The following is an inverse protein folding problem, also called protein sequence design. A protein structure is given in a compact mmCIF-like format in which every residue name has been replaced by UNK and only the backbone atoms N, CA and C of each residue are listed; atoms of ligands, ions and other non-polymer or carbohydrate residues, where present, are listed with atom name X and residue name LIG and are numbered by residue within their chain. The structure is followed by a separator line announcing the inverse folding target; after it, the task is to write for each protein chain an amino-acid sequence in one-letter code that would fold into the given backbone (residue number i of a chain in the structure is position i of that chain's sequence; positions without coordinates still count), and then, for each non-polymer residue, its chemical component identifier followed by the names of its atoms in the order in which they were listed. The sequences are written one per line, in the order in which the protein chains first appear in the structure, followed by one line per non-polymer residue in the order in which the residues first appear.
data_IF_417400417817
#
_entry.id   IF_417400417817
#
_cell.length_a   1.000
_cell.length_b   1.000
_cell.length_c   1.000
_cell.angle_alpha   90.00
_cell.angle_beta   90.00
_cell.angle_gamma   90.00
#
_symmetry.space_group_name_H-M   'P 1'
#
loop_
_entity.id
_entity.type
_entity.pdbx_description
1 polymer ?
#
# COMPACT_ATOMS: atom_id res chain seq x y z
N UNK A 1 -37.32 9.69 34.94
CA UNK A 1 -36.54 9.93 34.98
C UNK A 1 -35.67 8.94 35.15
N UNK A 2 -36.02 7.68 34.90
CA UNK A 2 -34.70 6.77 34.98
C UNK A 2 -34.36 5.92 33.45
N UNK A 3 -35.36 6.35 32.66
CA UNK A 3 -34.79 5.90 31.11
C UNK A 3 -33.58 6.40 30.42
N UNK A 4 -33.02 7.93 30.48
CA UNK A 4 -32.00 8.33 29.63
C UNK A 4 -31.05 8.16 30.36
N UNK A 5 -30.86 7.82 31.16
CA UNK A 5 -29.75 7.14 32.05
C UNK A 5 -28.91 5.87 31.65
N UNK A 6 -30.11 5.06 31.34
CA UNK A 6 -29.55 3.44 30.26
C UNK A 6 -28.55 4.10 28.91
N UNK A 7 -29.41 5.02 28.29
CA UNK A 7 -28.93 5.57 27.15
C UNK A 7 -28.04 6.22 26.95
N UNK A 8 -27.40 6.90 27.91
CA UNK A 8 -26.36 7.26 27.72
C UNK A 8 -24.72 6.78 28.41
N UNK A 9 -25.24 5.29 28.92
CA UNK A 9 -24.07 4.21 28.72
C UNK A 9 -23.88 3.44 28.17
N UNK A 10 -25.17 3.29 27.34
CA UNK A 10 -24.76 2.08 26.20
C UNK A 10 -23.83 2.80 24.97
N UNK A 11 -24.40 4.19 24.97
CA UNK A 11 -23.35 4.60 23.88
C UNK A 11 -22.03 5.46 24.05
N UNK A 12 -21.74 4.65 25.67
CA UNK A 12 -19.89 5.23 26.05
C UNK A 12 -18.99 3.65 25.89
N UNK A 13 -19.88 2.69 25.10
CA UNK A 13 -19.54 1.58 25.76
C UNK A 13 -19.21 1.21 23.71
N UNK A 14 -19.92 2.04 22.89
CA UNK A 14 -19.32 1.81 21.65
C UNK A 14 -17.59 2.05 21.23
N UNK A 15 -17.25 3.09 22.29
CA UNK A 15 -15.92 3.78 22.02
C UNK A 15 -14.44 2.71 22.53
N UNK A 16 -14.03 2.04 22.81
CA UNK A 16 -12.66 1.25 22.72
C UNK A 16 -12.55 -0.07 22.33
N UNK A 17 -12.98 -0.67 20.98
CA UNK A 17 -12.22 -1.32 20.38
C UNK A 17 -10.52 -0.26 19.36
N UNK A 18 -9.44 -0.58 19.98
CA UNK A 18 -8.47 -0.73 19.51
C UNK A 18 -8.08 -1.68 18.54
N UNK A 19 -8.71 -1.56 18.06
CA UNK A 19 -8.34 -2.95 17.04
C UNK A 19 -7.76 -2.84 16.33
N UNK A 20 -6.49 -3.67 16.65
CA UNK A 20 -5.38 -3.99 15.45
C UNK A 20 -5.81 -4.34 14.12
N UNK A 21 -6.01 -3.74 12.90
CA UNK A 21 -6.32 -4.33 11.48
C UNK A 21 -6.06 -6.18 11.46
N UNK A 22 -5.12 -6.34 11.72
CA UNK A 22 -4.78 -7.73 11.94
C UNK A 22 -3.04 -7.90 12.57
N UNK A 23 -2.45 -8.91 13.52
CA UNK A 23 -1.73 -9.20 14.39
C UNK A 23 -0.87 -8.87 13.49
N UNK A 24 -0.59 -9.33 12.02
CA UNK A 24 0.77 -9.73 11.35
C UNK A 24 1.10 -8.31 10.26
N UNK A 25 -0.10 -7.25 11.02
CA UNK A 25 0.41 -5.74 10.25
C UNK A 25 1.10 -5.04 11.05
N UNK A 26 1.77 -3.92 10.72
CA UNK A 26 2.35 -3.09 11.87
C UNK A 26 1.78 -1.62 11.71
N UNK A 27 1.04 -0.99 12.35
CA UNK A 27 0.58 -0.05 12.58
C UNK A 27 1.49 1.28 12.63
N UNK A 28 1.65 2.30 11.36
CA UNK A 28 2.61 3.75 11.33
C UNK A 28 1.67 4.55 12.01
N UNK A 29 2.39 5.48 13.04
CA UNK A 29 1.50 6.78 13.55
C UNK A 29 1.21 7.78 12.73
N UNK A 30 2.52 8.01 12.07
CA UNK A 30 2.37 9.14 11.14
C UNK A 30 2.16 9.24 9.43
N UNK A 31 1.92 8.05 9.37
CA UNK A 31 0.99 7.77 8.07
C UNK A 31 -0.35 7.06 8.68
N UNK A 32 -1.07 6.80 9.67
CA UNK A 32 -2.11 6.53 10.07
C UNK A 32 -2.28 5.48 9.31
N UNK A 33 -1.62 4.57 8.38
CA UNK A 33 -2.01 3.04 7.90
C UNK A 33 -1.25 2.23 8.68
N UNK A 34 -2.17 1.04 8.03
CA UNK A 34 -1.46 -0.41 8.62
C UNK A 34 -0.34 -0.56 7.47
N UNK A 35 0.96 -1.45 7.68
CA UNK A 35 1.76 -2.09 6.72
C UNK A 35 1.96 -3.36 6.69
N UNK A 36 2.22 -4.22 5.90
CA UNK A 36 2.74 -5.71 5.92
C UNK A 36 3.33 -5.73 4.38
N UNK A 37 4.76 -5.81 4.83
CA UNK A 37 5.56 -6.90 3.27
C UNK A 37 4.87 -8.53 3.10
N UNK A 38 4.79 -8.46 1.77
CA UNK A 38 4.70 -9.52 1.38
C UNK A 38 5.58 -10.24 0.71
N UNK A 39 5.73 -11.14 1.75
CA UNK A 39 6.99 -12.82 1.13
C UNK A 39 7.24 -13.16 0.22
N UNK A 40 6.06 -13.57 -0.09
CA UNK A 40 5.28 -14.64 -1.05
C UNK A 40 5.85 -14.61 -2.52
N UNK A 41 6.70 -14.84 -3.44
CA UNK A 41 7.10 -14.42 -4.27
C UNK A 41 5.55 -14.83 -5.45
N UNK A 42 5.28 -13.65 -5.78
CA UNK A 42 4.13 -13.40 -6.61
C UNK A 42 4.17 -12.47 -7.88
N UNK A 43 2.99 -13.17 -8.95
CA UNK A 43 3.08 -11.52 -10.41
C UNK A 43 2.27 -10.10 -9.02
N UNK A 44 2.55 -9.12 -10.27
CA UNK A 44 1.92 -7.97 -9.37
C UNK A 44 0.16 -8.42 -9.08
N UNK A 45 -0.58 -8.93 -10.43
CA UNK A 45 -1.67 -9.82 -9.82
C UNK A 45 -2.00 -10.17 -8.96
N UNK A 46 -1.10 -11.08 -8.39
CA UNK A 46 -1.28 -12.00 -7.42
C UNK A 46 -1.00 -11.14 -5.90
N UNK A 47 -0.21 -10.23 -6.02
CA UNK A 47 0.20 -9.50 -5.26
C UNK A 47 -0.87 -8.57 -4.58
N UNK A 48 -1.34 -7.88 -5.39
CA UNK A 48 -2.54 -7.05 -5.71
C UNK A 48 -3.59 -8.28 -4.83
N UNK A 49 -4.25 -9.42 -5.61
CA UNK A 49 -4.90 -10.02 -5.26
C UNK A 49 -5.47 -10.34 -3.83
N UNK A 50 -3.65 -10.55 -3.45
CA UNK A 50 -3.70 -11.01 -1.85
C UNK A 50 -3.81 -10.00 -1.09
N UNK A 51 -3.54 -8.86 -1.37
CA UNK A 51 -3.78 -7.60 -0.59
C UNK A 51 -5.35 -7.77 -0.27
N UNK A 52 -5.88 -7.47 -1.26
CA UNK A 52 -7.69 -7.38 -1.57
C UNK A 52 -7.82 -8.63 -0.30
N UNK A 53 -7.91 -9.65 -0.88
CA UNK A 53 -8.14 -11.10 0.03
C UNK A 53 -7.88 -10.79 1.99
N UNK A 54 -6.67 -9.73 2.12
CA UNK A 54 -7.10 -9.47 3.02
C UNK A 54 -6.99 -8.84 3.68
N UNK A 55 -8.22 -7.83 3.26
CA UNK A 55 -8.59 -6.67 3.28
C UNK A 55 -8.00 -5.59 3.36
N UNK A 56 -7.28 -5.57 2.61
CA UNK A 56 -5.98 -4.29 2.33
C UNK A 56 -5.80 -3.92 0.53
N UNK A 57 -5.11 -3.19 0.43
CA UNK A 57 -5.18 -2.61 -0.88
C UNK A 57 -3.38 -2.69 -0.89
N UNK A 58 -2.62 -2.78 -2.30
CA UNK A 58 -1.19 -3.33 -2.72
C UNK A 58 -0.74 -1.71 -2.53
N UNK A 59 0.23 -1.69 -1.58
CA UNK A 59 0.95 -0.24 -1.28
C UNK A 59 1.63 0.95 -2.02
N UNK A 60 0.53 1.94 -2.24
CA UNK A 60 1.07 3.06 -3.52
C UNK A 60 1.89 4.17 -2.24
N UNK A 61 2.89 4.47 -2.89
CA UNK A 61 3.12 5.98 -2.43
C UNK A 61 2.87 7.38 -2.53
N UNK A 62 1.79 7.59 -2.15
CA UNK A 62 0.76 8.46 -2.37
C UNK A 62 0.78 9.68 -1.46
N UNK A 63 1.66 9.79 -0.07
CA UNK A 63 2.17 10.57 0.34
C UNK A 63 3.50 10.44 0.51
N UNK A 64 4.45 11.63 0.88
CA UNK A 64 5.74 11.18 1.48
C UNK A 64 6.05 10.54 2.85
N UNK A 65 4.89 10.65 3.50
CA UNK A 65 5.62 10.22 4.94
C UNK A 65 4.95 8.43 4.93
N UNK A 66 4.09 8.01 3.39
CA UNK A 66 3.88 6.63 2.84
C UNK A 66 5.00 6.26 2.32
N UNK A 67 5.35 6.84 1.38
CA UNK A 67 6.98 6.37 0.86
C UNK A 67 8.04 6.70 1.38
N UNK A 68 8.16 6.91 2.69
CA UNK A 68 8.95 6.81 4.05
C UNK A 68 9.24 5.88 4.55
N UNK A 69 7.58 5.39 5.00
CA UNK A 69 7.78 3.97 5.75
C UNK A 69 7.76 2.85 4.69
N UNK A 70 7.46 2.49 3.49
CA UNK A 70 7.76 1.75 2.35
C UNK A 70 9.42 1.58 2.30
N UNK A 71 9.42 3.40 2.17
CA UNK A 71 11.41 2.80 1.86
C UNK A 71 12.07 2.04 3.41
N UNK A 72 11.49 2.35 4.58
CA UNK A 72 11.90 2.12 5.70
C UNK A 72 11.82 0.66 6.12
N UNK A 73 10.68 -0.07 6.04
CA UNK A 73 10.30 -1.35 5.86
C UNK A 73 11.09 -2.14 4.87
N UNK A 74 11.61 -1.52 3.54
CA UNK A 74 12.56 -2.00 2.21
C UNK A 74 13.67 -1.91 2.62
N UNK A 75 14.17 -1.04 3.91
CA UNK A 75 15.87 -1.12 3.83
C UNK A 75 16.13 -1.46 5.00
N UNK A 76 15.25 -1.66 5.87
CA UNK A 76 15.76 -2.80 7.31
C UNK A 76 14.92 -3.96 7.44
N UNK A 77 14.17 -4.20 6.72
CA UNK A 77 13.58 -5.71 6.92
C UNK A 77 13.83 -6.35 5.33
N UNK A 78 14.06 -5.84 4.00
CA UNK A 78 14.29 -6.77 2.83
C UNK A 78 14.99 -5.98 1.96
N UNK A 79 16.28 -5.44 2.31
CA UNK A 79 17.12 -4.47 1.16
C UNK A 79 17.63 -5.43 0.02
N UNK A 80 17.64 -7.14 0.27
CA UNK A 80 17.90 -7.15 -1.02
C UNK A 80 16.96 -7.67 -1.99
N UNK A 81 15.31 -7.46 -1.80
CA UNK A 81 14.25 -7.83 -2.76
C UNK A 81 13.71 -6.77 -2.96
N UNK A 82 13.12 -7.22 -4.17
CA UNK A 82 12.16 -5.95 -4.97
C UNK A 82 10.97 -6.34 -4.39
N UNK A 83 10.11 -5.57 -4.34
CA UNK A 83 8.74 -5.77 -3.98
C UNK A 83 7.73 -4.73 -5.23
N UNK A 84 6.61 -5.60 -5.40
CA UNK A 84 5.51 -4.48 -6.24
C UNK A 84 4.89 -3.80 -5.33
N UNK A 85 4.66 -2.70 -5.84
CA UNK A 85 3.65 -1.28 -5.58
C UNK A 85 2.36 -0.87 -5.94
N UNK A 86 1.58 -0.72 -5.58
CA UNK A 86 0.20 -0.18 -6.13
C UNK A 86 0.11 0.53 -7.18
N UNK A 87 1.74 0.72 -7.52
CA UNK A 87 1.93 1.48 -9.14
C UNK A 87 1.84 0.12 -10.47
N UNK A 88 0.77 0.79 -11.85
CA UNK A 88 0.89 -0.36 -12.61
C UNK A 88 0.50 1.38 -13.62
N UNK A 89 0.55 -0.10 -15.01
CA UNK A 89 0.20 0.77 -16.20
C UNK A 89 -0.47 -0.32 -16.96
N UNK A 90 -1.33 -1.22 -16.12
CA UNK A 90 -2.12 -2.06 -17.01
C UNK A 90 -3.42 -1.52 -17.59
N UNK A 91 -3.59 -0.56 -17.57
CA UNK A 91 -5.12 -0.09 -18.29
C UNK A 91 -4.71 0.58 -19.86
N UNK A 92 -3.84 1.43 -19.78
CA UNK A 92 -2.82 2.51 -20.92
C UNK A 92 -1.41 2.03 -20.84
N UNK A 93 -0.82 1.34 -21.72
CA UNK A 93 0.32 1.27 -21.82
C UNK A 93 1.32 2.63 -21.29
N UNK A 94 2.54 3.05 -21.00
CA UNK A 94 2.97 3.80 -20.33
C UNK A 94 2.43 4.96 -19.26
N UNK A 95 1.07 4.92 -19.50
CA UNK A 95 0.37 5.81 -18.55
C UNK A 95 0.22 5.21 -16.60
N UNK A 96 0.97 5.47 -16.40
CA UNK A 96 1.35 4.71 -14.66
C UNK A 96 0.32 5.50 -13.66
N UNK A 97 -0.20 4.47 -13.53
CA UNK A 97 -1.49 5.14 -12.02
C UNK A 97 -0.96 4.17 -10.57
N UNK A 98 -1.44 4.55 -9.70
CA UNK A 98 -1.39 3.85 -8.24
C UNK A 98 -2.77 3.62 -8.51
N UNK A 99 -3.35 1.93 -7.71
CA UNK A 99 -4.54 1.20 -7.57
C UNK A 99 -5.47 2.23 -7.37
N UNK A 100 -5.31 3.19 -6.84
CA UNK A 100 -6.87 4.24 -6.20
C UNK A 100 -7.12 5.33 -7.11
N UNK A 101 -6.05 4.87 -8.65
CA UNK A 101 -6.27 5.55 -9.52
C UNK A 101 -5.36 7.20 -9.87
N UNK A 102 -4.49 7.28 -9.00
CA UNK A 102 -3.68 8.93 -8.87
C UNK A 102 -2.22 8.48 -9.79
N UNK A 103 -2.45 9.72 -10.74
CA UNK A 103 -1.20 9.24 -11.97
C UNK A 103 -0.06 9.48 -11.10
N UNK A 104 1.13 8.76 -11.72
CA UNK A 104 2.70 8.50 -11.24
C UNK A 104 2.54 10.33 -10.85
N UNK A 105 2.22 10.88 -11.75
CA UNK A 105 3.26 12.57 -11.99
C UNK A 105 2.76 13.29 -10.82
N UNK A 106 1.92 12.89 -10.08
CA UNK A 106 0.91 13.60 -8.95
C UNK A 106 1.18 12.82 -7.66
N UNK A 107 2.31 12.17 -7.42
CA UNK A 107 2.71 11.61 -6.53
C UNK A 107 4.14 11.45 -5.96
N UNK A 108 4.84 11.87 -4.60
CA UNK A 108 5.62 12.18 -4.76
C UNK A 108 6.96 10.98 -4.70
N UNK A 109 6.85 10.46 -5.93
CA UNK A 109 7.75 9.27 -6.17
C UNK A 109 8.29 9.66 -7.81
N UNK A 110 9.51 9.20 -7.97
CA UNK A 110 9.96 9.39 -9.28
C UNK A 110 10.72 8.26 -9.46
N UNK A 111 10.74 7.96 -11.15
CA UNK A 111 11.33 6.62 -10.97
C UNK A 111 13.01 6.33 -10.67
N UNK A 112 13.78 5.05 -10.64
CA UNK A 112 15.03 5.67 -10.66
C UNK A 112 15.73 5.75 -11.75
N UNK A 113 17.18 5.22 -11.89
CA UNK A 113 17.77 5.84 -13.28
C UNK A 113 17.63 4.61 -13.83
N UNK A 114 17.39 4.65 -15.21
CA UNK A 114 17.09 3.91 -16.17
C UNK A 114 15.62 3.48 -15.99
N UNK A 115 14.59 3.77 -15.06
CA UNK A 115 13.21 3.90 -15.37
C UNK A 115 12.72 4.83 -15.95
N UNK A 116 11.33 4.24 -16.25
CA UNK A 116 10.71 2.87 -16.70
C UNK A 116 11.71 2.22 -17.63
N UNK A 117 12.20 0.76 -17.47
CA UNK A 117 13.01 0.42 -18.57
C UNK A 117 12.36 -1.02 -19.70
N UNK A 118 10.97 -0.61 -18.99
CA UNK A 118 10.17 -1.68 -19.71
C UNK A 118 9.17 -1.20 -20.94
N UNK A 119 10.30 -0.86 -21.90
CA UNK A 119 9.59 -0.23 -22.95
C UNK A 119 9.53 -0.95 -24.18
N UNK A 120 9.33 -2.44 -24.23
CA UNK A 120 9.23 -3.68 -25.27
C UNK A 120 7.89 -4.30 -24.88
N UNK A 121 7.15 -3.54 -25.52
CA UNK A 121 5.74 -3.59 -25.89
C UNK A 121 4.58 -5.12 -25.73
N UNK A 122 4.99 -5.49 -24.75
CA UNK A 122 4.79 -7.22 -24.15
C UNK A 122 3.54 -6.70 -23.28
N UNK A 123 2.58 -7.14 -23.31
CA UNK A 123 1.78 -6.43 -22.27
C UNK A 123 1.49 -7.68 -21.23
N UNK A 124 2.93 -8.46 -20.98
CA UNK A 124 3.40 -8.86 -19.42
C UNK A 124 3.96 -7.64 -18.09
N UNK A 125 4.30 -6.37 -18.98
CA UNK A 125 5.51 -5.78 -18.60
C UNK A 125 5.23 -4.20 -17.60
N UNK A 126 3.54 -4.14 -18.00
CA UNK A 126 3.14 -2.78 -17.73
C UNK A 126 3.17 -2.42 -15.87
N UNK A 127 4.20 -3.21 -15.01
CA UNK A 127 4.03 -3.42 -13.88
C UNK A 127 5.65 -2.64 -13.63
N UNK A 128 5.38 -1.69 -12.54
CA UNK A 128 6.72 -0.37 -11.70
C UNK A 128 6.83 -1.07 -10.95
N UNK A 129 8.12 -2.19 -10.95
CA UNK A 129 9.00 -2.58 -10.42
C UNK A 129 9.75 -1.23 -10.18
N UNK A 130 9.54 -0.47 -8.39
CA UNK A 130 10.16 0.76 -8.91
C UNK A 130 10.97 -0.13 -7.51
N UNK A 131 12.78 0.13 -7.76
CA UNK A 131 13.75 0.12 -6.98
C UNK A 131 13.37 1.18 -6.03
N UNK A 132 12.73 1.08 -4.55
CA UNK A 132 13.35 2.00 -3.87
C UNK A 132 14.72 2.50 -3.94
N UNK A 133 15.31 3.49 -4.21
CA UNK A 133 16.89 3.47 -4.31
C UNK A 133 16.84 4.94 -3.30
#
# INVERSE_FOLDING_TARGET
MKSCLISFVLLFFLDFIEGSFRCDYKYNSKTRYWFKPAIVPANWFDARLRCSLEGAVLASPTSPEILAEMRNIMNHSYPEYEIYTGIHATVSQGDYYTVEGTSLSKIPVGWAKNEPDNKDNRVRHCRSRIPFG
#
